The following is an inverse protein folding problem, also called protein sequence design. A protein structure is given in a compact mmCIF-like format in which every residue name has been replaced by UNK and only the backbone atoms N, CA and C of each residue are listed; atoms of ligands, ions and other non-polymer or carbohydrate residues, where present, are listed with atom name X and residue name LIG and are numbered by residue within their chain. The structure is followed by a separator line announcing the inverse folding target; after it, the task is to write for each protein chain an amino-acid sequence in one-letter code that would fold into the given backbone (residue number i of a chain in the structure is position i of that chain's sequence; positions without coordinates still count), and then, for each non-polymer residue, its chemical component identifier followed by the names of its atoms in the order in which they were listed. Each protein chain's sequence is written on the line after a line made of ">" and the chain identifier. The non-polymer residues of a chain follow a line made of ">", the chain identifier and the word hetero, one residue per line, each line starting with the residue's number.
data_IF_431578226537
#
_entry.id   IF_431578226537
#
_cell.length_a   1.000
_cell.length_b   1.000
_cell.length_c   1.000
_cell.angle_alpha   90.00
_cell.angle_beta   90.00
_cell.angle_gamma   90.00
#
_symmetry.space_group_name_H-M   'P 1'
#
loop_
_entity.id
_entity.type
_entity.pdbx_description
1 polymer ?
#
# COMPACT_ATOMS: atom_id res chain seq x y z
N UNK A 1 -21.68 35.39 -8.45
CA UNK A 1 -21.03 34.82 -7.27
C UNK A 1 -22.60 33.88 -6.30
N UNK A 2 -22.35 32.87 -6.65
CA UNK A 2 -23.07 31.96 -6.01
C UNK A 2 -23.89 32.13 -5.10
N UNK A 3 -24.77 32.36 -4.52
CA UNK A 3 -25.42 32.43 -3.04
C UNK A 3 -25.40 31.02 -2.18
N UNK A 4 -24.39 30.27 -1.72
CA UNK A 4 -24.86 28.87 -1.61
C UNK A 4 -26.19 28.76 -0.39
N UNK A 5 -27.27 28.35 -0.08
CA UNK A 5 -28.59 28.32 1.12
C UNK A 5 -27.54 27.62 2.12
N UNK A 6 -27.04 28.74 3.52
CA UNK A 6 -26.37 27.81 4.33
C UNK A 6 -27.43 27.18 5.13
N UNK A 7 -28.61 26.46 4.94
CA UNK A 7 -29.78 25.95 5.53
C UNK A 7 -29.43 24.34 5.12
N UNK A 8 -28.70 24.00 3.88
CA UNK A 8 -29.20 22.87 3.30
C UNK A 8 -27.90 22.74 2.64
N UNK A 9 -26.92 23.33 2.78
CA UNK A 9 -25.08 22.61 1.66
C UNK A 9 -24.31 22.32 3.30
N UNK A 10 -24.45 20.93 3.03
CA UNK A 10 -23.35 20.15 3.86
C UNK A 10 -22.04 19.94 3.12
N UNK A 11 -20.99 20.44 3.44
CA UNK A 11 -19.36 19.96 2.10
C UNK A 11 -19.13 19.18 3.16
N UNK A 12 -18.40 17.94 2.43
CA UNK A 12 -17.44 16.89 3.04
C UNK A 12 -16.44 17.76 2.86
N UNK A 13 -15.42 17.65 3.84
CA UNK A 13 -14.16 18.09 3.81
C UNK A 13 -13.30 17.08 3.05
N UNK A 14 -13.39 16.92 2.05
CA UNK A 14 -12.47 15.58 1.27
C UNK A 14 -10.80 15.83 1.55
N UNK A 15 -10.36 16.83 2.25
CA UNK A 15 -9.12 17.17 1.89
C UNK A 15 -8.60 16.86 3.51
N UNK A 16 -9.45 16.90 4.38
CA UNK A 16 -9.40 16.07 5.94
C UNK A 16 -9.51 14.71 5.87
N UNK A 17 -10.19 14.44 4.95
CA UNK A 17 -10.05 12.29 5.32
C UNK A 17 -9.08 12.19 4.52
N UNK A 18 -8.57 12.69 3.51
CA UNK A 18 -7.35 12.65 2.56
C UNK A 18 -6.14 12.73 3.42
N UNK A 19 -6.16 13.56 4.10
CA UNK A 19 -5.10 14.05 5.06
C UNK A 19 -4.72 12.69 6.12
N UNK A 20 -5.85 13.02 6.76
CA UNK A 20 -5.73 11.78 7.99
C UNK A 20 -5.41 10.32 7.09
N UNK A 21 -5.84 9.85 5.83
CA UNK A 21 -5.88 8.72 5.58
C UNK A 21 -4.14 8.84 5.14
N UNK A 22 -3.06 9.50 4.26
CA UNK A 22 -1.96 9.74 4.52
C UNK A 22 -1.16 9.78 5.52
N UNK A 23 -1.58 9.65 6.54
CA UNK A 23 -0.96 10.01 8.09
C UNK A 23 -1.32 8.76 8.54
N UNK A 24 -2.15 7.98 8.51
CA UNK A 24 -2.21 6.68 9.00
C UNK A 24 -1.42 5.62 7.80
N UNK A 25 -1.73 5.56 6.94
CA UNK A 25 -0.73 5.14 5.73
C UNK A 25 0.39 5.15 6.20
N UNK A 26 1.15 6.41 6.29
CA UNK A 26 2.80 6.61 6.88
C UNK A 26 3.13 5.84 8.01
N UNK A 27 2.09 6.16 9.52
CA UNK A 27 1.70 5.52 10.53
C UNK A 27 2.17 4.36 10.18
N UNK A 28 1.08 3.26 9.77
CA UNK A 28 0.82 2.06 9.44
C UNK A 28 2.32 1.33 8.49
N UNK A 29 3.00 1.81 7.53
CA UNK A 29 4.20 1.18 6.88
C UNK A 29 5.25 1.63 7.82
N UNK A 30 5.34 2.50 8.15
CA UNK A 30 6.65 2.85 9.23
C UNK A 30 6.32 1.89 10.27
N UNK A 31 5.27 1.85 11.04
CA UNK A 31 4.78 0.55 12.47
C UNK A 31 5.65 -0.59 11.73
N UNK A 32 4.70 -1.49 10.57
CA UNK A 32 5.25 -2.10 10.12
C UNK A 32 6.70 -2.12 9.60
N UNK A 33 7.00 -1.81 8.66
CA UNK A 33 8.81 -1.66 8.35
C UNK A 33 9.76 -1.96 10.26
N UNK A 34 9.40 -1.27 10.70
CA UNK A 34 9.85 -1.37 12.21
C UNK A 34 9.85 -2.64 12.86
N UNK A 35 8.28 -3.21 12.86
CA UNK A 35 7.94 -4.28 13.86
C UNK A 35 8.58 -5.34 12.95
N UNK A 36 8.25 -5.58 11.38
CA UNK A 36 8.72 -6.66 10.65
C UNK A 36 10.36 -6.36 9.82
N UNK A 37 10.93 -5.51 10.13
CA UNK A 37 12.54 -5.44 9.99
C UNK A 37 13.01 -6.63 9.47
N UNK A 38 13.12 -7.56 10.79
CA UNK A 38 14.00 -8.63 10.77
C UNK A 38 13.28 -9.48 9.82
N UNK A 39 11.93 -9.52 9.27
CA UNK A 39 11.01 -10.36 8.40
C UNK A 39 10.80 -9.65 6.97
N UNK A 40 10.58 -8.58 6.72
CA UNK A 40 10.52 -8.04 5.24
C UNK A 40 11.66 -8.71 4.25
N UNK A 41 10.83 -9.09 3.42
CA UNK A 41 12.19 -9.38 2.48
C UNK A 41 11.68 -8.25 1.14
N UNK A 42 12.52 -8.64 0.14
CA UNK A 42 12.21 -7.52 -0.63
C UNK A 42 10.70 -7.71 -1.36
N UNK A 43 10.42 -6.25 -1.38
CA UNK A 43 8.85 -5.72 -2.21
C UNK A 43 8.01 -6.31 -1.31
N UNK A 44 7.69 -7.11 0.17
CA UNK A 44 6.81 -6.88 0.96
C UNK A 44 6.33 -5.44 0.90
N UNK A 45 7.05 -4.77 1.37
CA UNK A 45 6.47 -3.36 1.19
C UNK A 45 5.66 -2.78 0.30
N UNK A 46 6.08 -3.22 -1.01
CA UNK A 46 5.78 -2.87 -2.19
C UNK A 46 3.95 -3.50 -2.29
N UNK A 47 3.79 -4.39 -1.79
CA UNK A 47 2.53 -4.91 -2.06
C UNK A 47 1.81 -4.53 -0.70
N UNK A 48 2.31 -4.09 0.12
CA UNK A 48 1.79 -3.08 1.60
C UNK A 48 1.75 -2.33 1.27
N UNK A 49 1.91 -1.71 0.40
CA UNK A 49 2.09 -0.08 -0.30
C UNK A 49 0.91 -0.47 -1.24
N UNK A 50 0.82 -1.33 -2.34
CA UNK A 50 -0.45 -1.18 -3.04
C UNK A 50 -1.98 -1.75 -2.29
N UNK A 51 -2.05 -2.51 -1.00
CA UNK A 51 -2.97 -2.69 -0.43
C UNK A 51 -3.46 -1.54 0.34
N UNK A 52 -2.20 -0.38 1.11
CA UNK A 52 -2.85 0.64 1.42
C UNK A 52 -3.26 1.56 0.59
N UNK A 53 -3.04 1.71 -0.52
CA UNK A 53 -2.94 3.24 -1.76
C UNK A 53 -4.53 2.61 -2.18
N UNK A 54 -4.66 0.73 -2.49
CA UNK A 54 -6.06 0.68 -2.79
C UNK A 54 -7.28 0.63 -2.11
N UNK A 55 -7.18 0.97 -0.54
CA UNK A 55 -7.72 0.93 0.43
C UNK A 55 -8.46 2.64 0.23
N UNK A 56 -7.26 3.83 0.56
CA UNK A 56 -7.35 4.66 0.35
C UNK A 56 -8.15 5.51 -0.95
N UNK A 57 -7.81 4.46 -1.89
CA UNK A 57 -8.86 4.94 -3.10
C UNK A 57 -10.45 4.81 -3.14
N UNK A 58 -10.47 3.70 -2.62
CA UNK A 58 -12.22 3.28 -2.33
C UNK A 58 -13.20 3.85 -1.26
N UNK A 59 -12.36 4.32 -0.01
CA UNK A 59 -12.14 5.58 1.00
C UNK A 59 -12.81 6.96 -0.25
N UNK A 60 -11.96 7.53 -0.70
CA UNK A 60 -12.02 8.75 -1.46
C UNK A 60 -13.21 8.62 -2.36
N UNK A 61 -12.99 7.47 -3.09
CA UNK A 61 -14.41 7.26 -3.93
C UNK A 61 -15.79 7.44 -3.31
N UNK A 62 -16.25 6.78 -2.11
CA UNK A 62 -16.73 6.36 -1.29
C UNK A 62 -17.69 8.04 -1.37
N UNK A 63 -16.42 9.11 -0.74
CA UNK A 63 -16.64 10.59 -1.03
C UNK A 63 -17.04 11.34 -2.32
N UNK A 64 -17.09 10.55 -2.95
CA UNK A 64 -17.41 11.16 -4.70
C UNK A 64 -18.86 10.42 -5.06
N UNK A 65 -19.81 11.05 -5.15
CA UNK A 65 -20.93 10.68 -6.08
C UNK A 65 -20.70 10.53 -7.37
N UNK A 66 -19.81 11.65 -7.67
CA UNK A 66 -19.72 12.00 -9.18
C UNK A 66 -18.47 10.85 -9.87
N UNK A 67 -18.44 9.93 -9.57
CA UNK A 67 -17.07 9.03 -9.91
C UNK A 67 -17.75 8.35 -10.91
N UNK A 68 -16.39 8.26 -11.99
CA UNK A 68 -16.60 6.91 -12.97
C UNK A 68 -17.42 6.00 -12.64
N UNK A 69 -18.24 5.34 -13.02
CA UNK A 69 -18.90 4.00 -12.56
C UNK A 69 -19.48 3.06 -13.99
N UNK A 70 -18.67 1.52 -13.73
CA UNK A 70 -19.33 0.42 -14.24
C UNK A 70 -20.70 0.16 -14.09
N UNK A 71 -21.09 -0.09 -14.38
CA UNK A 71 -22.44 -0.42 -14.35
C UNK A 71 -22.91 0.52 -12.42
N UNK A 72 -23.12 -0.23 -11.36
CA UNK A 72 -23.52 0.09 -10.26
C UNK A 72 -22.76 0.37 -9.08
N UNK A 73 -21.28 -0.05 -9.48
CA UNK A 73 -20.16 -0.14 -8.97
C UNK A 73 -18.86 1.00 -9.95
N UNK A 74 -18.50 2.17 -8.33
CA UNK A 74 -17.74 2.38 -9.00
C UNK A 74 -16.01 1.82 -8.90
N UNK A 75 -15.72 2.63 -10.17
CA UNK A 75 -14.42 2.07 -11.27
C UNK A 75 -13.29 1.98 -10.07
N UNK A 76 -13.09 3.08 -9.32
CA UNK A 76 -12.00 2.78 -8.49
C UNK A 76 -12.10 1.66 -7.73
N UNK A 77 -13.52 1.23 -6.92
CA UNK A 77 -13.95 0.43 -6.29
C UNK A 77 -13.45 -1.28 -6.19
N UNK A 78 -13.46 -1.24 -7.91
CA UNK A 78 -13.21 -2.78 -8.60
C UNK A 78 -11.84 -2.67 -9.20
N UNK A 79 -11.01 -1.69 -9.27
CA UNK A 79 -9.24 -1.38 -9.35
C UNK A 79 -8.70 -1.70 -7.84
N UNK A 80 -9.26 -0.97 -6.85
CA UNK A 80 -8.84 -1.20 -6.18
C UNK A 80 -8.94 -2.63 -4.97
N UNK A 81 -10.12 -3.15 -5.53
CA UNK A 81 -10.33 -4.47 -4.91
C UNK A 81 -9.19 -5.46 -5.31
N UNK A 82 -8.98 -5.13 -6.78
CA UNK A 82 -8.10 -5.67 -7.61
C UNK A 82 -6.81 -5.92 -7.05
N UNK A 83 -6.32 -4.56 -7.21
CA UNK A 83 -4.96 -4.32 -6.74
C UNK A 83 -4.42 -4.89 -4.90
N UNK A 84 -5.59 -4.57 -4.11
CA UNK A 84 -5.62 -5.62 -3.13
C UNK A 84 -5.74 -7.22 -2.93
N UNK A 85 -6.09 -7.49 -4.04
CA UNK A 85 -6.05 -9.00 -3.93
C UNK A 85 -4.43 -9.46 -4.64
N UNK A 86 -4.09 -8.46 -5.43
CA UNK A 86 -2.98 -9.06 -6.37
C UNK A 86 -1.25 -8.62 -5.09
N UNK A 87 -1.85 -8.04 -4.20
CA UNK A 87 -0.87 -7.03 -3.18
C UNK A 87 -0.68 -9.14 -2.22
N UNK A 88 -2.33 -9.54 -2.03
CA UNK A 88 -2.32 -10.16 -0.93
C UNK A 88 -1.53 -11.38 -1.31
N UNK A 89 -2.17 -11.82 -2.72
CA UNK A 89 -1.59 -13.20 -3.53
C UNK A 89 0.03 -12.68 -4.07
N UNK A 90 0.54 -12.08 -4.48
CA UNK A 90 2.12 -11.25 -4.25
C UNK A 90 2.92 -11.76 -2.59
N UNK A 91 2.32 -11.40 -1.81
CA UNK A 91 2.74 -12.15 -0.54
C UNK A 91 2.48 -13.17 -0.11
N UNK A 92 1.37 -13.51 -0.11
CA UNK A 92 1.85 -15.25 -0.33
C UNK A 92 2.85 -16.22 -0.98
N UNK A 93 2.65 -15.61 -2.58
CA UNK A 93 3.39 -16.50 -3.14
C UNK A 93 5.11 -15.90 -2.90
N UNK A 94 4.98 -15.15 -2.05
CA UNK A 94 6.36 -14.72 -1.81
C UNK A 94 7.06 -15.41 -0.70
N UNK A 95 6.16 -15.57 0.28
CA UNK A 95 6.37 -16.36 1.70
C UNK A 95 6.56 -17.96 1.01
N UNK A 96 5.72 -18.74 -0.44
CA UNK A 96 6.21 -19.97 -0.21
C UNK A 96 7.16 -20.07 -1.36
N UNK A 97 8.01 -19.45 -1.61
CA UNK A 97 9.43 -19.17 -2.76
C UNK A 97 10.04 -18.21 -1.99
N UNK A 98 11.05 -18.91 -0.68
CA UNK A 98 12.14 -17.78 -0.29
C UNK A 98 13.31 -17.69 -0.89
N UNK A 99 13.57 -18.22 -1.69
CA UNK A 99 14.89 -18.50 -2.85
C UNK A 99 15.03 -17.17 -3.50
N UNK A 100 13.76 -16.45 -3.52
CA UNK A 100 13.98 -15.08 -4.34
C UNK A 100 13.67 -13.46 -3.25
N UNK A 101 13.97 -13.94 -1.97
CA UNK A 101 13.91 -12.92 -0.98
C UNK A 101 15.46 -13.11 -0.63
N UNK A 102 16.21 -12.18 -1.49
CA UNK A 102 17.04 -11.29 -1.33
C UNK A 102 17.21 -10.53 -0.26
N UNK A 103 17.91 -10.86 1.11
CA UNK A 103 17.88 -9.98 2.10
C UNK A 103 18.63 -8.71 1.97
N UNK A 104 18.40 -7.34 2.00
CA UNK A 104 19.49 -6.09 1.06
C UNK A 104 20.50 -6.14 2.08
N UNK A 105 20.80 -6.54 3.39
CA UNK A 105 21.55 -6.71 4.03
C UNK A 105 22.40 -8.22 4.23
N UNK A 106 21.87 -9.30 3.53
CA UNK A 106 22.95 -10.35 3.78
C UNK A 106 23.98 -9.36 1.79
N UNK A 107 25.07 -9.44 2.27
CA UNK A 107 25.90 -9.49 1.48
C UNK A 107 26.49 -10.51 1.38
N UNK A 108 26.71 -11.55 0.32
CA UNK A 108 27.46 -12.71 0.46
C UNK A 108 28.72 -12.12 1.01
N UNK A 109 28.79 -13.09 2.07
CA UNK A 109 30.39 -12.50 2.74
C UNK A 109 31.49 -13.54 1.28
N UNK A 110 32.27 -12.99 1.10
CA UNK A 110 33.37 -13.63 -0.39
C UNK A 110 33.98 -14.74 0.31
N UNK A 111 33.77 -15.78 -0.11
CA UNK A 111 34.60 -16.86 -0.21
C UNK A 111 35.81 -17.24 0.62
N UNK A 112 36.37 -17.59 2.04
CA UNK A 112 37.25 -17.48 2.67
C UNK A 112 38.89 -17.36 1.25
N UNK A 113 39.21 -16.49 0.87
CA UNK A 113 40.61 -16.67 0.20
C UNK A 113 41.51 -17.23 0.70
N UNK A 114 41.49 -18.66 -0.21
CA UNK A 114 42.56 -19.84 0.48
C UNK A 114 43.72 -19.04 0.59
N UNK A 115 44.31 -18.61 1.49
CA UNK A 115 45.85 -18.68 1.71
C UNK A 115 46.71 -19.41 1.28
N UNK A 116 47.18 -19.91 -0.25
CA UNK A 116 48.29 -20.85 -0.35
C UNK A 116 49.58 -20.91 0.55
N UNK A 117 49.79 -21.67 1.25
CA UNK A 117 50.87 -21.64 2.28
C UNK A 117 51.72 -21.77 1.20
N UNK A 118 53.00 -20.77 0.70
CA UNK A 118 54.09 -21.01 0.24
C UNK A 118 54.86 -21.48 0.83
#
# INVERSE_FOLDING_TARGET
>A
MTAYPLATTTFHPVFLYESLWNLAGFGLLMWIARKYAHKLWDGDLLSLYLIWYSTGRILIEFLRPDAWSIGAVATAQLVGASLILIGIALMIYRRRNPALATNPFTHPTPPPTRRHPA
#
